data_IF_828447939148
#
_entry.id   IF_828447939148
#
_cell.length_a   1.000
_cell.length_b   1.000
_cell.length_c   1.000
_cell.angle_alpha   90.00
_cell.angle_beta   90.00
_cell.angle_gamma   90.00
#
_symmetry.space_group_name_H-M   'P 1'
#
loop_
_entity.id
_entity.type
_entity.pdbx_description
1 polymer ?
#
# COMPACT_ATOMS: atom_id res chain seq x y z
N UNK A 1 31.45 -5.38 2.30
CA UNK A 1 30.54 -4.26 2.65
C UNK A 1 30.25 -4.75 3.95
N UNK A 2 30.63 -4.38 5.58
CA UNK A 2 30.41 -5.31 6.64
C UNK A 2 29.05 -5.09 7.05
N UNK A 3 28.35 -4.40 6.20
CA UNK A 3 26.70 -3.97 6.63
C UNK A 3 25.56 -5.22 6.10
N UNK A 4 25.97 -5.77 5.34
CA UNK A 4 25.26 -7.20 4.88
C UNK A 4 25.50 -8.38 5.97
N UNK A 5 26.21 -8.40 6.75
CA UNK A 5 26.67 -9.14 8.15
C UNK A 5 25.65 -9.00 8.80
N UNK A 6 24.44 -8.05 9.24
CA UNK A 6 23.90 -7.49 10.33
C UNK A 6 22.22 -7.65 9.81
N UNK A 7 21.97 -7.70 8.80
CA UNK A 7 19.97 -7.92 8.23
C UNK A 7 20.74 -8.44 6.78
N UNK A 8 20.33 -9.45 6.81
CA UNK A 8 20.28 -10.20 5.31
C UNK A 8 18.86 -10.39 4.60
N UNK A 9 17.94 -9.53 5.30
CA UNK A 9 16.68 -9.88 4.66
C UNK A 9 15.74 -8.35 4.83
N UNK A 10 16.43 -7.10 5.29
CA UNK A 10 16.26 -5.68 4.95
C UNK A 10 16.92 -5.36 3.60
N UNK A 11 17.90 -5.68 3.74
CA UNK A 11 19.12 -5.23 2.24
C UNK A 11 18.90 -6.02 1.39
N UNK A 12 18.02 -5.46 0.03
CA UNK A 12 17.70 -6.16 -1.13
C UNK A 12 19.19 -5.59 -2.20
N UNK A 13 18.87 -6.34 -3.39
CA UNK A 13 19.33 -5.93 -4.28
C UNK A 13 18.36 -4.78 -5.22
N UNK A 14 18.96 -4.23 -5.73
CA UNK A 14 17.95 -3.15 -6.93
C UNK A 14 17.14 -3.63 -7.54
N UNK A 15 17.46 -5.47 -8.22
CA UNK A 15 16.94 -5.60 -8.79
C UNK A 15 14.98 -6.35 -8.59
N UNK A 16 15.61 -6.70 -7.01
CA UNK A 16 14.65 -7.15 -6.31
C UNK A 16 13.62 -5.84 -5.66
N UNK A 17 14.13 -4.62 -5.43
CA UNK A 17 13.50 -3.73 -5.41
C UNK A 17 12.39 -3.23 -6.56
N UNK A 18 12.74 -3.20 -7.45
CA UNK A 18 12.44 -3.06 -8.83
C UNK A 18 11.00 -4.03 -9.00
N UNK A 19 11.42 -5.16 -8.33
CA UNK A 19 10.16 -6.33 -8.43
C UNK A 19 9.05 -6.39 -7.37
N UNK A 20 9.89 -6.02 -6.34
CA UNK A 20 8.91 -5.49 -5.06
C UNK A 20 7.67 -3.53 -6.06
N UNK A 21 8.21 -3.51 -6.27
CA UNK A 21 7.86 -1.83 -6.49
C UNK A 21 6.61 -2.29 -7.81
N UNK A 22 7.04 -2.91 -8.97
CA UNK A 22 6.13 -3.67 -9.84
C UNK A 22 4.64 -4.81 -9.35
N UNK A 23 5.14 -5.32 -7.73
CA UNK A 23 3.89 -6.17 -7.11
C UNK A 23 3.09 -5.10 -6.53
N UNK A 24 3.72 -4.41 -5.70
CA UNK A 24 2.79 -2.79 -5.31
C UNK A 24 2.17 -2.65 -6.52
N UNK A 25 2.57 -1.96 -7.53
CA UNK A 25 1.94 -1.38 -8.64
C UNK A 25 0.35 -2.34 -9.18
N UNK A 26 0.75 -4.02 -9.17
CA UNK A 26 -0.43 -4.81 -9.07
C UNK A 26 -1.51 -4.68 -8.45
N UNK A 27 -0.61 -4.61 -7.14
CA UNK A 27 -1.68 -4.93 -5.51
C UNK A 27 -2.51 -3.51 -6.45
N UNK A 28 -2.33 -2.19 -6.15
CA UNK A 28 -3.73 -1.22 -6.37
C UNK A 28 -4.47 -1.32 -7.23
N UNK A 29 -4.19 -2.49 -8.63
CA UNK A 29 -5.56 -2.31 -9.57
C UNK A 29 -6.64 -3.47 -8.76
N UNK A 30 -6.19 -4.14 -7.61
CA UNK A 30 -7.31 -4.78 -6.96
C UNK A 30 -7.68 -4.30 -6.16
N UNK A 31 -7.94 -2.93 -5.44
CA UNK A 31 -7.82 -2.43 -4.31
C UNK A 31 -9.50 -1.33 -4.79
N UNK A 32 -9.61 -0.51 -5.76
CA UNK A 32 -10.83 0.78 -5.80
C UNK A 32 -11.97 -0.35 -5.53
N UNK A 33 -12.55 -1.30 -5.74
CA UNK A 33 -13.52 -2.66 -5.60
C UNK A 33 -13.81 -2.84 -3.86
N UNK A 34 -12.56 -2.73 -3.27
CA UNK A 34 -12.19 -2.89 -2.04
C UNK A 34 -12.27 -1.84 -1.17
N UNK A 35 -11.81 -0.92 -1.27
CA UNK A 35 -12.27 0.57 -0.51
C UNK A 35 -13.80 1.09 -1.22
N UNK A 36 -14.62 1.08 -2.18
CA UNK A 36 -15.90 1.26 -2.61
C UNK A 36 -16.69 0.41 -1.68
N UNK A 37 -16.33 -1.17 -1.64
CA UNK A 37 -17.18 -2.02 -0.50
C UNK A 37 -16.94 -1.67 0.82
N UNK A 38 -15.32 -0.96 1.72
CA UNK A 38 -15.18 -0.62 2.84
C UNK A 38 -16.50 0.88 3.00
N UNK A 39 -16.15 1.68 2.12
CA UNK A 39 -17.26 3.02 2.46
C UNK A 39 -18.59 2.82 2.60
N UNK A 40 -18.78 1.80 1.25
CA UNK A 40 -20.54 1.38 1.74
C UNK A 40 -21.04 0.74 2.92
N UNK A 41 -20.05 -0.16 3.84
CA UNK A 41 -20.00 -0.71 4.98
C UNK A 41 -20.34 -0.03 5.80
N UNK A 42 -19.55 1.47 5.69
CA UNK A 42 -19.13 2.38 6.99
C UNK A 42 -20.56 2.53 7.70
N UNK A 43 -20.80 2.57 9.11
CA UNK A 43 -21.81 3.12 9.45
C UNK A 43 -22.39 5.00 9.51
N UNK A 44 -20.88 5.68 9.58
CA UNK A 44 -20.69 6.94 10.25
C UNK A 44 -20.35 7.46 8.95
N UNK A 45 -20.73 8.84 8.60
CA UNK A 45 -19.76 10.02 7.67
C UNK A 45 -18.35 9.91 7.94
N UNK A 46 -17.90 10.14 9.42
CA UNK A 46 -16.75 10.18 9.81
C UNK A 46 -15.56 9.32 9.41
N UNK A 47 -16.60 7.74 9.41
CA UNK A 47 -15.95 6.43 9.20
C UNK A 47 -15.22 6.73 7.49
N UNK A 48 -16.44 6.95 6.89
CA UNK A 48 -16.45 7.06 5.26
C UNK A 48 -15.36 8.33 4.68
N UNK A 49 -15.29 8.90 5.21
CA UNK A 49 -14.32 10.44 4.88
C UNK A 49 -13.04 9.42 5.31
N UNK A 50 -12.40 8.88 6.39
CA UNK A 50 -11.23 8.38 6.68
C UNK A 50 -11.29 7.41 5.50
N UNK A 51 -11.66 6.59 5.16
CA UNK A 51 -11.41 5.53 4.29
C UNK A 51 -11.44 6.27 2.73
N UNK A 52 -12.61 7.18 2.03
CA UNK A 52 -12.01 7.85 1.12
C UNK A 52 -11.06 8.58 1.29
N UNK A 53 -10.31 8.96 2.44
CA UNK A 53 -9.12 9.88 2.33
C UNK A 53 -7.79 8.65 1.86
N UNK A 54 -7.76 7.55 2.87
CA UNK A 54 -6.85 6.50 2.75
C UNK A 54 -6.48 5.77 1.04
N UNK A 55 -8.04 5.97 0.39
CA UNK A 55 -8.31 5.48 -0.85
C UNK A 55 -7.43 6.68 -2.08
N UNK A 56 -7.75 8.10 -1.45
CA UNK A 56 -6.94 9.04 -2.25
C UNK A 56 -5.89 9.24 -2.17
N UNK A 57 -5.03 8.69 -1.10
CA UNK A 57 -3.66 8.36 -0.79
C UNK A 57 -3.03 7.63 -1.70
N UNK A 58 -3.63 6.21 -1.52
CA UNK A 58 -3.21 5.14 -2.31
C UNK A 58 -3.22 5.01 -3.90
N UNK A 59 -3.77 5.99 -4.43
CA UNK A 59 -4.06 6.71 -5.72
C UNK A 59 -3.13 7.09 -6.66
N UNK A 60 -2.35 8.32 -4.93
CA UNK A 60 -1.27 9.34 -5.55
C UNK A 60 0.09 8.12 -5.25
N UNK A 61 -0.35 6.83 -4.40
CA UNK A 61 0.92 5.87 -4.61
C UNK A 61 1.54 5.56 -5.56
N UNK A 62 0.57 4.79 -6.11
CA UNK A 62 0.95 4.05 -7.30
C UNK A 62 1.22 5.27 -8.88
N UNK A 63 0.81 6.52 -8.44
CA UNK A 63 1.55 7.85 -9.80
C UNK A 63 2.90 7.39 -9.12
N UNK A 64 3.33 7.30 -7.99
CA UNK A 64 4.77 7.68 -7.64
C UNK A 64 5.43 6.17 -8.36
N UNK A 65 4.73 5.06 -7.49
CA UNK A 65 5.59 3.70 -7.89
C UNK A 65 5.72 3.52 -9.17
N UNK A 66 4.56 4.13 -10.16
CA UNK A 66 4.57 4.16 -11.63
C UNK A 66 6.07 4.53 -12.48
N UNK A 67 6.18 5.86 -11.74
CA UNK A 67 6.63 7.37 -12.00
C UNK A 67 8.45 6.51 -11.82
N UNK A 68 8.35 6.03 -10.72
CA UNK A 68 9.94 5.14 -10.31
C UNK A 68 10.32 4.38 -11.00
N UNK A 69 9.07 3.01 -11.33
CA UNK A 69 8.86 2.09 -11.63
C UNK A 69 9.39 2.12 -13.50
N UNK A 70 8.81 3.11 -14.02
CA UNK A 70 9.47 3.68 -15.53
C UNK A 70 10.93 4.04 -15.77
N UNK A 71 11.18 5.32 -14.64
CA UNK A 71 12.21 5.99 -14.58
C UNK A 71 13.74 4.94 -14.38
N UNK A 72 13.22 3.54 -13.91
CA UNK A 72 14.28 2.64 -13.23
C UNK A 72 14.37 1.41 -14.80
N UNK A 73 13.23 1.11 -15.35
CA UNK A 73 12.76 0.04 -16.21
C UNK A 73 12.70 0.40 -17.96
N UNK A 74 12.07 1.52 -17.48
CA UNK A 74 11.47 1.88 -19.28
C UNK A 74 10.22 1.86 -19.65
N UNK A 75 9.95 0.67 -18.74
CA UNK A 75 8.63 0.49 -18.73
C UNK A 75 7.30 0.84 -18.38
N UNK A 76 6.32 0.81 -18.92
CA UNK A 76 4.84 1.38 -18.21
C UNK A 76 4.35 -0.04 -17.89
N UNK A 77 3.54 -0.21 -17.16
CA UNK A 77 2.26 -0.77 -16.57
C UNK A 77 1.32 0.01 -16.56
N UNK A 78 0.35 -0.62 -17.44
CA UNK A 78 -0.96 -0.33 -17.77
C UNK A 78 -1.88 -0.42 -16.44
N UNK A 79 -2.93 0.52 -16.07
CA UNK A 79 -4.12 -0.61 -15.41
C UNK A 79 -4.64 -1.61 -15.71
N UNK A 80 -4.63 -2.45 -15.14
CA UNK A 80 -5.26 -4.03 -15.34
C UNK A 80 -7.05 -3.39 -15.05
N UNK A 81 -8.06 -3.80 -15.90
CA UNK A 81 -8.99 -3.31 -15.48
C UNK A 81 -9.69 -4.50 -14.32
N UNK A 82 -10.14 -3.84 -13.10
CA UNK A 82 -10.30 -3.83 -11.97
C UNK A 82 -10.66 -5.48 -12.15
N UNK A 83 -10.27 -6.51 -11.35
CA UNK A 83 -10.75 -8.12 -11.17
C UNK A 83 -12.22 -7.90 -10.38
N UNK A 84 -12.86 -8.15 -11.14
CA UNK A 84 -14.86 -8.19 -10.02
C UNK A 84 -14.27 -9.23 -8.87
N UNK A 85 -13.78 -8.32 -7.62
CA UNK A 85 -13.98 -8.95 -6.42
C UNK A 85 -15.30 -9.16 -5.86
N UNK A 86 -15.34 -10.61 -5.50
CA UNK A 86 -16.67 -10.82 -4.69
C UNK A 86 -16.67 -10.16 -3.10
N UNK A 87 -17.48 -9.18 -2.69
CA UNK A 87 -17.57 -9.04 -1.16
C UNK A 87 -18.83 -9.36 -0.27
N UNK A 88 -19.37 -10.29 -0.96
CA UNK A 88 -20.84 -11.01 -0.12
C UNK A 88 -20.48 -11.64 0.55
N UNK A 89 -19.46 -11.60 1.28
CA UNK A 89 -19.38 -12.72 2.98
C UNK A 89 -18.76 -12.22 3.59
N UNK A 90 -17.82 -10.62 3.67
CA UNK A 90 -17.60 -10.39 4.86
C UNK A 90 -18.04 -9.34 6.04
N UNK A 91 -17.78 -9.33 6.78
CA UNK A 91 -18.58 -8.39 7.65
C UNK A 91 -17.31 -6.94 7.90
N UNK A 92 -17.83 -5.57 7.80
CA UNK A 92 -17.29 -4.66 7.91
C UNK A 92 -15.89 -4.67 8.93
N UNK A 93 -16.14 -4.89 10.11
CA UNK A 93 -15.23 -5.45 10.77
C UNK A 93 -13.91 -6.62 10.34
N UNK A 94 -14.12 -7.40 9.36
CA UNK A 94 -13.14 -8.76 9.47
C UNK A 94 -12.39 -7.50 7.95
N UNK A 95 -13.10 -6.88 6.91
CA UNK A 95 -12.50 -5.95 5.68
C UNK A 95 -11.71 -4.91 6.34
N UNK A 96 -11.81 -4.41 7.73
CA UNK A 96 -10.96 -3.46 8.27
C UNK A 96 -9.95 -4.21 8.69
N UNK A 97 -10.22 -5.43 9.49
CA UNK A 97 -8.92 -6.40 9.99
C UNK A 97 -8.31 -6.38 9.16
N UNK A 98 -8.38 -6.69 7.47
CA UNK A 98 -7.37 -7.49 6.33
C UNK A 98 -7.00 -6.15 6.16
N UNK A 99 -7.89 -5.02 5.78
CA UNK A 99 -6.43 -3.41 5.45
C UNK A 99 -5.76 -3.32 5.92
N UNK A 100 -6.26 -3.24 8.13
CA UNK A 100 -5.00 -3.16 8.71
C UNK A 100 -3.77 -4.00 8.57
N UNK A 101 -3.81 -5.22 8.04
CA UNK A 101 -3.09 -6.04 8.04
C UNK A 101 -2.03 -6.03 6.81
N UNK A 102 -2.91 -5.62 5.59
CA UNK A 102 -2.42 -5.17 4.54
C UNK A 102 -1.36 -3.93 4.49
N UNK A 103 -1.69 -2.69 5.37
CA UNK A 103 -1.00 -1.82 5.60
C UNK A 103 0.36 -2.13 6.26
N UNK A 104 0.19 -2.79 7.02
CA UNK A 104 1.48 -3.13 7.93
C UNK A 104 2.58 -3.94 7.05
N UNK A 105 1.90 -4.91 6.57
CA UNK A 105 2.71 -5.56 5.43
C UNK A 105 3.60 -5.03 4.21
N UNK A 106 2.89 -3.82 3.55
CA UNK A 106 3.15 -2.96 2.71
C UNK A 106 5.11 -1.88 3.48
N UNK A 107 4.30 -1.31 4.58
CA UNK A 107 5.48 -1.15 5.45
C UNK A 107 6.25 -1.62 5.31
N UNK A 108 6.42 -3.33 5.66
CA UNK A 108 7.31 -4.13 5.59
C UNK A 108 7.99 -4.04 4.51
N UNK A 109 7.22 -4.00 3.27
CA UNK A 109 7.62 -4.30 1.85
C UNK A 109 8.48 -2.83 1.56
N UNK A 110 7.90 -1.56 1.70
CA UNK A 110 8.61 -0.78 1.35
C UNK A 110 9.92 -0.04 2.11
N UNK A 111 10.13 -0.68 3.42
CA UNK A 111 11.29 -0.63 4.31
C UNK A 111 12.23 -1.40 3.19
N UNK A 112 12.17 -2.48 3.06
CA UNK A 112 12.92 -3.43 1.85
C UNK A 112 13.03 -2.73 0.84
N UNK A 113 12.84 -2.13 -0.07
CA UNK A 113 12.97 -1.17 -1.23
C UNK A 113 13.89 0.24 -0.71
N UNK A 114 13.81 0.83 0.21
CA UNK A 114 14.29 1.63 0.42
C UNK A 114 15.86 1.73 0.60
N UNK A 115 16.08 0.23 1.32
CA UNK A 115 17.26 -0.34 1.64
C UNK A 115 18.25 0.07 0.25
N UNK A 116 17.36 -0.06 -1.00
CA UNK A 116 18.56 -0.41 -2.23
C UNK A 116 18.04 1.11 -3.17
N UNK A 117 17.39 2.14 -2.47
CA UNK A 117 17.11 3.43 -2.66
C UNK A 117 17.98 4.57 -2.18
N UNK A 118 18.05 5.80 -3.32
CA UNK A 118 18.54 6.75 -3.00
C UNK A 118 18.00 8.17 -3.34
N UNK A 119 18.67 9.30 -2.87
CA UNK A 119 17.97 10.84 -3.40
C UNK A 119 16.80 10.79 -3.39
N UNK A 120 15.97 11.55 -4.13
CA UNK A 120 14.05 11.67 -4.52
C UNK A 120 13.58 11.04 -4.46
N UNK A 121 13.98 9.32 -5.01
CA UNK A 121 12.96 7.96 -4.76
C UNK A 121 13.05 7.50 -3.28
N UNK A 122 14.23 7.78 -2.52
CA UNK A 122 14.10 7.09 -1.27
C UNK A 122 12.86 8.18 -0.63
N UNK A 123 13.09 9.36 -0.84
CA UNK A 123 12.16 10.48 -0.07
C UNK A 123 10.82 10.09 -0.27
N UNK A 124 10.68 9.96 -1.59
CA UNK A 124 8.81 9.69 -2.08
C UNK A 124 8.62 8.25 -1.74
N UNK A 125 9.48 6.65 -1.39
CA UNK A 125 9.37 5.52 -0.74
C UNK A 125 8.66 6.19 0.72
N UNK A 126 9.82 6.69 1.11
CA UNK A 126 9.55 7.12 2.57
C UNK A 126 8.15 7.53 2.82
N UNK A 127 7.63 8.47 2.05
CA UNK A 127 6.49 9.38 2.25
C UNK A 127 5.32 8.44 2.10
N UNK A 128 5.01 7.17 1.06
CA UNK A 128 4.23 6.10 1.15
C UNK A 128 4.11 5.28 2.50
N UNK A 129 5.71 4.81 2.69
CA UNK A 129 5.71 3.67 3.95
C UNK A 129 5.21 4.63 5.27
N UNK A 130 5.57 5.89 5.48
CA UNK A 130 4.65 6.25 6.19
C UNK A 130 3.16 6.82 6.38
N UNK A 131 2.57 6.92 5.13
CA UNK A 131 1.26 7.23 5.02
C UNK A 131 0.50 5.69 5.21
N UNK A 132 1.15 4.53 4.70
CA UNK A 132 0.88 3.41 5.20
C UNK A 132 0.80 3.36 6.68
N UNK A 133 1.54 3.31 7.61
CA UNK A 133 1.58 3.87 8.94
C UNK A 133 0.20 4.40 9.61
N UNK A 134 0.35 5.54 8.95
CA UNK A 134 -0.75 6.56 9.12
C UNK A 134 -2.21 5.58 8.84
N UNK A 135 -2.32 4.91 8.04
CA UNK A 135 -3.15 4.13 7.33
C UNK A 135 -3.51 3.39 8.30
N UNK A 136 -2.19 2.23 8.75
CA UNK A 136 -2.87 1.31 9.79
C UNK A 136 -3.25 2.16 10.87
N UNK A 137 -2.74 3.02 11.68
CA UNK A 137 -3.24 3.88 12.79
C UNK A 137 -4.83 4.02 12.58
N UNK A 138 -5.35 5.05 11.49
CA UNK A 138 -6.90 4.96 11.18
C UNK A 138 -7.54 3.99 10.70
N UNK A 139 -7.09 2.47 10.17
CA UNK A 139 -7.80 1.53 10.35
C UNK A 139 -8.11 0.63 12.32
N UNK A 140 -6.75 0.86 12.98
CA UNK A 140 -6.95 0.67 14.54
C UNK A 140 -8.42 1.53 14.91
N UNK A 141 -8.09 2.96 14.74
CA UNK A 141 -9.31 3.99 14.91
C UNK A 141 -10.63 3.53 14.94
N UNK A 142 -10.90 2.97 13.49
CA UNK A 142 -11.75 2.32 12.73
C UNK A 142 -12.11 1.28 13.48
N UNK A 143 -11.11 0.17 13.84
CA UNK A 143 -11.66 -0.82 14.42
C UNK A 143 -12.47 -0.83 16.09
N UNK A 144 -11.48 0.12 16.72
CA UNK A 144 -12.20 0.57 18.01
C UNK A 144 -13.60 0.87 18.35
N UNK A 145 -13.96 1.54 17.05
CA UNK A 145 -15.74 2.10 16.92
C UNK A 145 -16.12 0.96 16.60
N UNK A 146 -16.36 -0.65 16.55
CA UNK A 146 -16.97 -1.44 15.91
C UNK A 146 -17.05 -2.59 17.39
N UNK A 147 -17.03 -1.94 18.61
CA UNK A 147 -17.60 -2.91 19.52
C UNK A 147 -18.74 -2.75 19.76
#
# INVERSE_FOLDING_TARGET
NNLKQFNSDEIIMPADAISLIRSSIEDENSDMAFYDNLIRKAPSQKEKMIIQGIRNDEEKHGQILRKIYYDFTKQNISYQTPVNYNFQSSSYRDDLEKALFSELAAVKKYRKILSAMSGDYYILLMSIMTDENIHAAKYNFLLGNQR
#
